data_IF_460412508229
#
_entry.id   IF_460412508229
#
_cell.length_a   1.000
_cell.length_b   1.000
_cell.length_c   1.000
_cell.angle_alpha   90.00
_cell.angle_beta   90.00
_cell.angle_gamma   90.00
#
_symmetry.space_group_name_H-M   'P 1'
#
loop_
_entity.id
_entity.type
_entity.pdbx_description
1 polymer ?
#
# COMPACT_ATOMS: atom_id res chain seq x y z
N UNK A 1 28.59 -37.06 4.81
CA UNK A 1 28.77 -35.53 4.90
C UNK A 1 27.12 -34.70 4.21
N UNK A 2 26.93 -34.45 5.57
CA UNK A 2 25.96 -33.45 5.75
C UNK A 2 24.85 -33.30 4.90
N UNK A 3 23.91 -34.49 4.58
CA UNK A 3 22.56 -34.04 3.85
C UNK A 3 21.20 -33.80 4.76
N UNK A 4 21.86 -33.44 6.19
CA UNK A 4 21.07 -33.26 7.20
C UNK A 4 20.58 -31.65 7.91
N UNK A 5 21.29 -30.85 6.86
CA UNK A 5 20.61 -29.31 6.91
C UNK A 5 19.44 -29.14 5.91
N UNK A 6 18.83 -29.85 5.59
CA UNK A 6 16.95 -29.51 5.41
C UNK A 6 16.84 -28.46 6.89
N UNK A 7 17.48 -27.09 6.49
CA UNK A 7 16.94 -26.72 7.80
C UNK A 7 15.17 -27.12 8.03
N UNK A 8 14.64 -27.35 8.78
CA UNK A 8 13.27 -27.20 9.59
C UNK A 8 13.45 -26.19 9.80
N UNK A 9 12.60 -24.92 9.29
CA UNK A 9 12.59 -23.65 9.73
C UNK A 9 11.29 -24.47 10.63
N UNK A 10 11.94 -24.89 12.17
CA UNK A 10 11.09 -25.09 12.95
C UNK A 10 10.23 -23.80 13.36
N UNK A 11 8.55 -23.73 13.33
CA UNK A 11 7.87 -22.87 13.38
C UNK A 11 7.49 -21.95 14.90
N UNK A 12 8.42 -20.73 14.46
CA UNK A 12 8.44 -20.12 16.00
C UNK A 12 7.10 -19.81 16.38
N UNK A 13 7.14 -19.91 17.69
CA UNK A 13 5.27 -20.01 18.23
C UNK A 13 4.97 -18.66 17.71
N UNK A 14 5.45 -17.35 17.39
CA UNK A 14 5.22 -15.93 17.00
C UNK A 14 4.49 -16.06 15.49
N UNK A 15 5.33 -16.93 14.60
CA UNK A 15 4.68 -17.34 13.34
C UNK A 15 3.63 -17.49 12.90
N UNK A 16 2.59 -18.44 13.53
CA UNK A 16 0.92 -18.60 13.19
C UNK A 16 0.18 -17.19 13.72
N UNK A 17 0.52 -16.57 14.68
CA UNK A 17 -0.67 -15.11 15.47
C UNK A 17 0.07 -14.21 14.35
N UNK A 18 1.35 -13.89 13.78
CA UNK A 18 1.98 -12.71 13.17
C UNK A 18 1.09 -13.19 11.90
N UNK A 19 0.97 -14.38 11.53
CA UNK A 19 0.32 -14.66 10.25
C UNK A 19 -1.28 -14.22 10.23
N UNK A 20 -1.93 -14.86 11.32
CA UNK A 20 -3.17 -14.49 11.49
C UNK A 20 -3.62 -12.96 11.49
N UNK A 21 -2.61 -12.54 12.33
CA UNK A 21 -2.93 -10.84 12.20
C UNK A 21 -2.41 -9.89 11.06
N UNK A 22 -1.48 -10.42 10.50
CA UNK A 22 -1.32 -9.79 9.03
C UNK A 22 -2.85 -10.10 7.96
N UNK A 23 -3.59 -11.56 8.22
CA UNK A 23 -4.47 -11.80 7.11
C UNK A 23 -5.70 -10.96 7.88
N UNK A 24 -6.07 -10.67 9.26
CA UNK A 24 -6.94 -9.90 9.69
C UNK A 24 -6.72 -8.49 9.26
N UNK A 25 -5.56 -7.56 9.19
CA UNK A 25 -4.91 -6.29 9.10
C UNK A 25 -5.54 -5.76 7.29
N UNK A 26 -5.19 -7.44 6.64
CA UNK A 26 -5.70 -6.83 5.09
C UNK A 26 -7.21 -7.25 5.17
N UNK A 27 -8.22 -8.02 5.39
CA UNK A 27 -9.19 -7.94 5.28
C UNK A 27 -10.02 -6.92 5.86
N UNK A 28 -9.04 -6.25 7.17
CA UNK A 28 -10.08 -5.50 7.81
C UNK A 28 -9.43 -3.82 6.69
N UNK A 29 -8.57 -3.64 6.40
CA UNK A 29 -8.45 -2.55 5.16
C UNK A 29 -8.97 -2.47 3.84
N UNK A 30 -9.81 -3.82 3.50
CA UNK A 30 -10.65 -3.98 2.70
C UNK A 30 -12.13 -3.20 3.09
N UNK A 31 -12.48 -3.94 4.35
CA UNK A 31 -13.57 -2.93 5.03
C UNK A 31 -13.26 -1.89 5.35
N UNK A 32 -12.23 -1.24 5.18
CA UNK A 32 -12.13 -0.03 6.05
C UNK A 32 -13.52 1.18 5.34
N UNK A 33 -14.12 1.86 5.73
CA UNK A 33 -15.18 3.35 5.64
C UNK A 33 -14.36 4.35 5.52
N UNK A 34 -13.48 4.50 6.35
CA UNK A 34 -12.66 5.70 6.46
C UNK A 34 -10.86 5.71 6.40
N UNK A 35 -10.46 6.84 6.13
CA UNK A 35 -9.00 7.01 5.23
C UNK A 35 -8.11 6.92 6.65
N UNK A 36 -8.63 6.99 7.89
CA UNK A 36 -7.75 6.93 9.16
C UNK A 36 -7.65 5.37 9.49
N UNK A 37 -8.15 4.96 9.04
CA UNK A 37 -9.08 3.22 9.86
C UNK A 37 -8.14 2.48 8.32
N UNK A 38 -8.47 2.91 7.29
CA UNK A 38 -7.30 2.63 6.61
C UNK A 38 -6.15 2.26 6.66
N UNK A 39 -5.55 3.80 7.29
CA UNK A 39 -4.08 4.02 7.22
C UNK A 39 -3.75 2.65 8.63
N UNK A 40 -4.68 2.46 9.36
CA UNK A 40 -4.54 1.70 10.95
C UNK A 40 -4.26 0.67 10.60
N UNK A 41 -5.03 0.01 9.59
CA UNK A 41 -4.94 -1.16 8.93
C UNK A 41 -4.01 -2.08 8.53
N UNK A 42 -3.21 -0.60 7.54
CA UNK A 42 -1.86 -1.13 6.84
C UNK A 42 -0.86 -0.96 7.54
N UNK A 43 -0.97 -0.16 9.11
CA UNK A 43 0.40 -0.75 10.02
C UNK A 43 0.13 -1.45 10.49
N UNK A 44 -0.79 -1.93 10.82
CA UNK A 44 -1.09 -3.79 11.34
C UNK A 44 -0.69 -4.50 10.54
N UNK A 45 -1.11 -4.58 9.06
CA UNK A 45 -0.27 -5.42 7.95
C UNK A 45 0.80 -5.54 7.84
N UNK A 46 1.20 -4.45 7.97
CA UNK A 46 2.82 -3.89 7.55
C UNK A 46 3.60 -4.17 8.77
N UNK A 47 3.50 -4.00 10.00
CA UNK A 47 3.73 -4.46 11.37
C UNK A 47 4.33 -5.99 11.41
N UNK A 48 3.03 -6.47 10.97
CA UNK A 48 3.38 -8.08 10.87
C UNK A 48 3.73 -8.53 9.72
N UNK A 49 4.01 -8.37 8.76
CA UNK A 49 4.90 -8.62 7.43
C UNK A 49 5.74 -8.31 7.77
N UNK A 50 6.56 -7.23 8.92
CA UNK A 50 8.41 -6.95 8.51
C UNK A 50 8.57 -8.36 9.85
N UNK A 51 7.95 -8.64 10.60
CA UNK A 51 7.97 -9.64 11.47
C UNK A 51 8.13 -11.11 10.51
N UNK A 52 7.30 -10.78 9.84
CA UNK A 52 6.91 -12.57 9.26
C UNK A 52 8.26 -12.20 7.80
N UNK A 53 8.58 -11.62 7.71
CA UNK A 53 9.91 -11.26 6.44
C UNK A 53 11.55 -11.67 6.95
N UNK A 54 11.62 -10.87 8.48
CA UNK A 54 12.73 -11.35 8.88
C UNK A 54 12.61 -12.49 9.58
N UNK A 55 11.70 -13.66 9.91
CA UNK A 55 11.79 -14.83 10.74
C UNK A 55 12.92 -15.48 10.09
N UNK A 56 13.29 -16.39 10.40
CA UNK A 56 15.04 -17.16 10.24
C UNK A 56 16.05 -16.07 10.24
N UNK A 57 16.13 -14.79 10.69
CA UNK A 57 17.29 -14.24 10.60
C UNK A 57 18.54 -14.25 9.52
N UNK A 58 18.17 -14.62 8.69
CA UNK A 58 19.49 -14.69 7.24
C UNK A 58 19.75 -13.31 6.98
N UNK A 59 20.79 -13.29 6.78
CA UNK A 59 21.37 -11.59 6.52
C UNK A 59 21.06 -11.19 4.99
N UNK A 60 20.61 -11.89 3.82
CA UNK A 60 19.69 -11.30 2.42
C UNK A 60 18.26 -11.25 3.51
N UNK A 61 18.13 -12.12 3.73
CA UNK A 61 16.57 -11.30 4.51
C UNK A 61 16.58 -10.09 5.75
N UNK A 62 17.02 -10.11 6.26
CA UNK A 62 17.56 -8.46 6.66
C UNK A 62 18.04 -7.54 5.97
N UNK A 63 19.09 -7.22 5.04
CA UNK A 63 19.31 -6.58 4.26
C UNK A 63 17.85 -6.37 2.83
N UNK A 64 17.70 -7.26 2.71
CA UNK A 64 15.98 -6.98 2.24
C UNK A 64 14.43 -6.68 2.68
N UNK A 65 14.78 -7.13 4.09
CA UNK A 65 13.77 -6.54 4.90
C UNK A 65 14.04 -4.90 5.42
N UNK A 66 15.21 -4.93 5.46
CA UNK A 66 15.62 -3.11 6.23
C UNK A 66 15.12 -2.21 4.54
N UNK A 67 15.17 -2.54 3.11
CA UNK A 67 14.79 -1.83 2.47
C UNK A 67 13.19 -1.58 2.33
N UNK A 68 12.49 -3.00 2.33
CA UNK A 68 11.34 -3.31 2.42
C UNK A 68 10.22 -2.30 3.76
N UNK A 69 10.64 -2.04 4.91
CA UNK A 69 10.42 -1.62 6.11
C UNK A 69 10.60 -0.14 5.84
N UNK A 70 12.32 0.58 5.33
CA UNK A 70 11.97 2.12 5.11
C UNK A 70 11.25 2.17 3.76
N UNK A 71 11.14 1.98 2.73
CA UNK A 71 10.00 2.24 1.65
C UNK A 71 8.61 2.07 2.24
N UNK A 72 8.30 1.51 2.84
CA UNK A 72 6.60 1.38 3.53
C UNK A 72 6.43 2.00 4.44
N UNK A 73 7.55 2.82 5.74
CA UNK A 73 7.35 3.63 6.39
C UNK A 73 7.24 4.73 6.19
N UNK A 74 8.31 5.02 4.82
CA UNK A 74 8.11 6.41 4.44
C UNK A 74 6.68 6.58 3.46
N UNK A 75 6.25 5.50 3.07
CA UNK A 75 4.92 5.54 2.04
C UNK A 75 3.93 5.82 3.48
N UNK A 76 4.01 5.37 4.80
CA UNK A 76 3.08 5.64 5.58
C UNK A 76 3.23 7.16 6.11
N UNK A 77 4.39 7.54 6.64
CA UNK A 77 4.39 9.45 6.43
C UNK A 77 3.63 9.94 5.67
N UNK A 78 3.54 9.71 4.29
CA UNK A 78 3.09 10.50 3.38
C UNK A 78 1.72 9.85 3.37
N UNK A 79 0.86 9.00 3.72
CA UNK A 79 -0.35 8.76 4.02
C UNK A 79 -0.95 9.53 5.21
N UNK A 80 0.10 9.72 6.16
CA UNK A 80 -0.57 10.96 7.08
C UNK A 80 -0.40 12.32 6.58
N UNK A 81 0.34 12.60 5.80
CA UNK A 81 0.40 13.70 5.55
C UNK A 81 -0.90 14.03 4.69
N UNK A 82 -0.93 13.07 3.29
CA UNK A 82 -2.23 12.95 2.71
C UNK A 82 -3.61 13.57 3.25
N UNK A 83 -3.98 12.10 3.99
CA UNK A 83 -5.07 12.24 5.17
C UNK A 83 -5.33 13.80 5.91
N UNK A 84 -3.96 14.06 6.67
CA UNK A 84 -4.27 15.02 7.28
C UNK A 84 -4.47 16.90 6.28
N UNK A 85 -3.75 16.60 4.89
CA UNK A 85 -4.60 17.84 3.88
C UNK A 85 -5.61 17.43 3.84
N UNK A 86 -6.23 16.43 3.70
CA UNK A 86 -7.99 15.89 3.12
C UNK A 86 -8.68 16.47 4.29
N UNK A 87 -8.16 15.95 5.59
CA UNK A 87 -9.30 16.58 6.73
C UNK A 87 -9.21 18.21 7.32
N UNK A 88 -8.31 18.67 6.52
CA UNK A 88 -8.14 20.27 6.92
C UNK A 88 -8.67 20.75 6.40
N UNK A 89 -9.06 20.34 4.97
CA UNK A 89 -10.07 21.30 3.91
C UNK A 89 -11.78 20.54 4.17
N UNK A 90 -12.02 19.39 4.67
CA UNK A 90 -12.97 18.60 4.52
C UNK A 90 -13.93 18.65 6.19
N UNK A 91 -12.82 17.97 7.07
CA UNK A 91 -13.58 18.01 8.18
C UNK A 91 -13.44 17.03 8.75
N UNK A 92 -13.57 15.89 7.75
CA UNK A 92 -13.83 14.30 7.99
C UNK A 92 -13.14 13.67 6.98
N UNK A 93 -12.83 11.96 7.80
CA UNK A 93 -12.07 11.17 6.94
C UNK A 93 -13.30 9.74 6.31
N UNK A 94 -14.14 10.24 6.65
CA UNK A 94 -14.98 8.83 6.99
C UNK A 94 -15.69 9.35 4.81
N UNK A 95 -15.44 7.88 4.21
CA UNK A 95 -15.06 8.20 2.28
C UNK A 95 -16.55 8.02 2.00
N UNK A 96 -17.44 7.83 2.36
CA UNK A 96 -19.08 8.31 2.17
C UNK A 96 -19.32 9.62 2.13
N UNK A 97 -18.98 9.82 3.00
CA UNK A 97 -19.03 11.98 3.56
C UNK A 97 -17.99 13.00 2.69
N UNK A 98 -16.99 12.08 2.34
CA UNK A 98 -15.97 12.77 1.88
C UNK A 98 -16.64 13.03 0.31
N UNK A 99 -16.91 11.89 -0.52
CA UNK A 99 -17.79 12.27 -1.77
C UNK A 99 -19.11 12.74 -1.53
N UNK A 100 -19.36 13.10 -0.96
CA UNK A 100 -21.02 14.35 -1.06
C UNK A 100 -20.07 15.59 -0.49
N UNK A 101 -18.97 15.93 0.18
CA UNK A 101 -18.35 17.18 0.46
C UNK A 101 -17.78 17.44 -0.76
N UNK A 102 -16.48 16.98 -1.32
CA UNK A 102 -15.85 17.34 -2.33
C UNK A 102 -16.27 18.05 -3.41
N UNK A 103 -17.85 17.62 -4.39
CA UNK A 103 -18.12 18.81 -4.60
C UNK A 103 -18.54 20.22 -4.16
N UNK A 104 -18.53 20.62 -2.96
CA UNK A 104 -18.98 22.05 -2.70
C UNK A 104 -17.34 22.56 -1.64
N UNK A 105 -16.42 21.88 -1.64
CA UNK A 105 -15.16 22.55 -1.66
C UNK A 105 -14.96 24.25 -2.10
N UNK A 106 -14.65 24.85 -1.76
CA UNK A 106 -14.28 26.93 -2.02
C UNK A 106 -13.04 26.45 -3.14
N UNK A 107 -13.44 26.73 -4.43
CA UNK A 107 -12.05 27.50 -5.04
C UNK A 107 -10.76 27.06 -4.18
N UNK A 108 -10.23 28.16 -3.62
CA UNK A 108 -9.38 28.71 -2.95
C UNK A 108 -8.99 27.36 -1.94
N UNK A 109 -9.85 26.61 -1.70
CA UNK A 109 -9.47 25.29 -0.30
C UNK A 109 -8.94 24.18 -1.28
N UNK A 110 -9.07 23.82 -2.90
CA UNK A 110 -8.72 23.32 -3.94
C UNK A 110 -7.44 22.68 -3.94
N UNK A 111 -6.47 23.68 -4.32
CA UNK A 111 -5.57 23.25 -4.15
C UNK A 111 -4.64 22.21 -3.04
N UNK A 112 -5.19 22.29 -1.49
CA UNK A 112 -5.07 21.48 -0.75
C UNK A 112 -5.74 20.38 -0.92
N UNK A 113 -6.91 19.88 -1.30
CA UNK A 113 -7.33 18.57 -1.35
C UNK A 113 -6.46 18.19 -2.48
N UNK A 114 -6.25 18.71 -3.80
CA UNK A 114 -5.33 17.74 -4.82
C UNK A 114 -3.85 18.19 -3.74
N UNK A 115 -3.69 18.46 -3.12
CA UNK A 115 -2.09 17.91 -3.13
C UNK A 115 -2.41 16.77 -1.71
N UNK A 116 -3.27 16.80 -1.10
CA UNK A 116 -3.73 15.70 0.01
C UNK A 116 -3.64 14.45 -1.06
N UNK A 117 -4.93 14.67 -2.24
CA UNK A 117 -4.68 13.13 -2.63
C UNK A 117 -3.46 12.72 -3.68
N UNK A 118 -2.84 13.78 -3.90
CA UNK A 118 -1.68 13.65 -4.69
C UNK A 118 -0.28 12.86 -3.90
N UNK A 119 -0.66 13.31 -2.65
CA UNK A 119 0.83 12.80 -1.89
C UNK A 119 0.47 11.57 -1.33
N UNK A 120 -1.40 10.74 -0.82
CA UNK A 120 -1.92 10.46 -0.56
C UNK A 120 -2.14 8.66 -1.97
N UNK A 121 -2.39 9.38 -3.21
CA UNK A 121 -1.79 8.53 -4.30
C UNK A 121 -0.83 8.16 -4.59
N UNK A 122 0.66 8.71 -3.93
CA UNK A 122 2.22 8.23 -3.85
C UNK A 122 2.45 7.37 -3.12
N UNK A 123 1.41 7.40 -1.86
CA UNK A 123 2.23 6.64 -0.89
C UNK A 123 1.30 5.32 -1.10
N UNK A 124 -0.03 5.40 -2.07
CA UNK A 124 -1.17 3.76 -2.38
C UNK A 124 0.00 3.25 -3.58
N UNK A 125 0.58 4.03 -4.35
CA UNK A 125 1.51 3.40 -5.02
C UNK A 125 2.72 3.07 -4.93
N UNK A 126 3.44 3.34 -3.63
CA UNK A 126 4.70 2.65 -3.14
C UNK A 126 3.95 1.21 -2.44
N UNK A 127 2.60 1.38 -2.22
CA UNK A 127 2.16 0.06 -0.82
C UNK A 127 1.95 -0.88 -2.38
N UNK A 128 1.30 -0.43 -3.41
CA UNK A 128 1.05 -1.58 -4.47
C UNK A 128 2.26 -1.72 -5.12
N UNK A 129 3.29 -1.52 -4.93
CA UNK A 129 4.11 -2.03 -6.06
C UNK A 129 4.64 -1.72 -7.53
N UNK A 130 3.56 -0.32 -7.42
CA UNK A 130 3.59 -0.05 -8.90
C UNK A 130 4.69 0.93 -9.98
N UNK A 131 5.22 0.41 -10.76
CA UNK A 131 6.22 1.71 -11.40
C UNK A 131 5.95 2.53 -11.21
N UNK A 132 6.67 3.86 -11.07
CA UNK A 132 8.30 3.28 -10.65
C UNK A 132 9.01 3.06 -9.44
N UNK A 133 7.44 2.97 -8.19
CA UNK A 133 7.78 2.70 -7.10
C UNK A 133 8.24 0.86 -6.33
N UNK A 134 8.32 0.17 -7.56
CA UNK A 134 7.95 -1.42 -7.67
C UNK A 134 9.27 -1.81 -7.06
N UNK A 135 10.85 -1.32 -7.48
CA UNK A 135 12.11 -2.05 -6.64
C UNK A 135 11.98 -2.77 -5.25
N UNK A 136 11.30 -2.66 -4.54
CA UNK A 136 11.56 -2.76 -3.21
C UNK A 136 10.96 -4.13 -3.28
N UNK A 137 9.88 -4.81 -3.96
CA UNK A 137 9.07 -5.95 -4.25
C UNK A 137 9.54 -7.33 -4.31
N UNK A 138 10.93 -7.18 -5.84
CA UNK A 138 11.38 -8.22 -6.33
C UNK A 138 12.49 -9.24 -4.79
N UNK A 139 12.69 -8.13 -4.23
CA UNK A 139 13.74 -8.11 -2.96
C UNK A 139 13.25 -8.66 -1.76
N UNK A 140 11.80 -8.90 -1.37
CA UNK A 140 11.08 -8.92 -0.27
C UNK A 140 10.60 -10.12 -0.94
N UNK A 141 9.92 -10.93 -2.18
CA UNK A 141 9.92 -11.53 -2.14
C UNK A 141 10.93 -12.87 -2.41
N UNK A 142 11.77 -12.49 -2.95
CA UNK A 142 12.73 -13.33 -3.04
C UNK A 142 13.45 -14.03 -1.49
N UNK A 143 13.19 -12.85 -0.67
CA UNK A 143 13.68 -13.35 0.58
C UNK A 143 12.55 -13.76 1.37
N UNK A 144 11.08 -13.93 1.25
CA UNK A 144 10.45 -14.64 2.09
C UNK A 144 10.27 -16.01 1.84
N UNK A 145 9.84 -17.22 2.62
CA UNK A 145 9.27 -17.76 2.90
C UNK A 145 8.31 -18.09 1.90
N UNK A 146 7.65 -19.00 1.16
CA UNK A 146 6.52 -19.12 0.37
C UNK A 146 5.03 -18.75 0.72
N UNK A 147 4.61 -18.87 1.85
CA UNK A 147 3.69 -18.62 2.49
C UNK A 147 3.37 -16.78 2.66
N UNK A 148 4.67 -16.37 3.13
CA UNK A 148 4.72 -14.97 3.34
C UNK A 148 4.81 -14.14 2.05
N UNK A 149 5.44 -14.59 1.16
CA UNK A 149 5.20 -14.38 0.01
C UNK A 149 4.02 -14.40 -0.91
N UNK A 150 2.87 -15.29 -1.07
CA UNK A 150 1.84 -15.76 -0.84
C UNK A 150 0.64 -14.46 -0.21
N UNK A 151 1.31 -13.95 0.63
CA UNK A 151 0.19 -13.11 1.24
C UNK A 151 0.93 -11.46 1.05
N UNK A 152 2.26 -11.19 0.71
CA UNK A 152 2.68 -10.28 0.31
C UNK A 152 1.92 -9.25 -1.30
N UNK A 153 1.43 -10.31 -1.98
CA UNK A 153 1.07 -10.78 -3.37
C UNK A 153 -0.82 -9.90 -2.84
N UNK A 154 -1.35 -10.10 -2.22
CA UNK A 154 -2.47 -10.30 -1.36
C UNK A 154 -2.37 -8.65 -1.02
N UNK A 155 -1.47 -7.94 -0.51
CA UNK A 155 -1.38 -7.15 0.56
C UNK A 155 -0.77 -5.92 -0.64
N UNK A 156 0.09 -5.70 -1.72
CA UNK A 156 -0.41 -5.12 -3.39
C UNK A 156 -1.57 -4.77 -3.57
N UNK A 157 -2.27 -6.39 -3.45
CA UNK A 157 -3.67 -5.81 -4.35
C UNK A 157 -4.08 -4.90 -3.28
N UNK A 158 -4.54 -4.67 -1.73
CA UNK A 158 -4.30 -3.72 -1.27
C UNK A 158 -4.30 -2.37 -0.95
N UNK A 159 -3.27 -1.89 -1.20
CA UNK A 159 -2.74 -0.65 -2.01
C UNK A 159 -3.21 -0.36 -3.30
N UNK A 160 -3.56 -2.07 -4.70
CA UNK A 160 -4.33 -1.54 -5.83
C UNK A 160 -5.76 -0.51 -5.55
N UNK A 161 -6.39 -1.84 -5.02
CA UNK A 161 -7.82 -1.60 -4.25
C UNK A 161 -8.16 0.02 -3.66
N UNK A 162 -6.98 0.58 -2.72
CA UNK A 162 -6.69 2.03 -2.00
C UNK A 162 -7.17 3.07 -3.35
N UNK A 163 -6.13 3.11 -4.16
CA UNK A 163 -6.13 3.59 -5.55
C UNK A 163 -7.26 3.60 -5.72
N UNK A 164 -8.15 2.97 -6.37
CA UNK A 164 -9.28 2.32 -7.34
C UNK A 164 -10.33 3.11 -6.34
N UNK A 165 -10.74 3.05 -5.11
CA UNK A 165 -11.36 3.46 -3.80
C UNK A 165 -11.15 5.22 -3.66
N UNK A 166 -10.30 5.63 -3.67
CA UNK A 166 -9.80 7.01 -4.00
C UNK A 166 -10.04 7.99 -5.31
N UNK A 167 -9.66 7.43 -6.09
CA UNK A 167 -10.21 7.66 -7.49
C UNK A 167 -11.65 8.03 -7.66
N UNK A 168 -12.37 6.42 -7.19
CA UNK A 168 -13.80 6.86 -7.47
C UNK A 168 -14.34 7.73 -6.40
N UNK A 169 -13.60 8.08 -5.41
CA UNK A 169 -14.30 8.71 -3.85
C UNK A 169 -14.38 10.00 -4.95
N UNK A 170 -13.03 10.34 -4.67
CA UNK A 170 -12.45 11.92 -5.48
C UNK A 170 -12.49 12.45 -6.94
N UNK A 171 -12.82 11.71 -7.76
CA UNK A 171 -13.10 12.27 -8.84
C UNK A 171 -14.11 11.48 -9.83
N UNK A 172 -15.25 10.64 -8.66
CA UNK A 172 -16.43 10.58 -9.66
C UNK A 172 -17.21 11.00 -10.21
N UNK A 173 -18.24 10.60 -10.65
CA UNK A 173 -19.10 11.59 -11.50
C UNK A 173 -19.42 12.97 -11.25
N UNK A 174 -19.69 12.57 -9.58
CA UNK A 174 -19.77 13.52 -8.67
C UNK A 174 -19.07 15.47 -8.42
N UNK A 175 -17.77 14.78 -8.41
CA UNK A 175 -16.57 15.84 -8.68
C UNK A 175 -16.38 16.70 -9.36
N UNK A 176 -17.29 16.54 -10.59
CA UNK A 176 -16.97 17.79 -11.43
C UNK A 176 -15.49 17.91 -12.00
N UNK A 177 -15.19 18.35 -13.31
CA UNK A 177 -14.12 18.80 -14.00
C UNK A 177 -13.12 19.11 -13.60
N UNK A 178 -12.99 19.28 -11.57
CA UNK A 178 -11.97 20.15 -11.29
C UNK A 178 -10.56 18.98 -11.19
N UNK A 179 -10.27 18.03 -11.60
CA UNK A 179 -9.47 17.25 -11.66
C UNK A 179 -8.55 16.99 -12.85
N UNK A 180 -7.58 17.79 -12.42
CA UNK A 180 -6.07 18.08 -12.67
C UNK A 180 -5.61 16.63 -13.39
N UNK A 181 -5.65 15.65 -12.43
CA UNK A 181 -5.13 13.91 -12.63
C UNK A 181 -6.39 13.57 -13.18
N UNK A 182 -5.99 13.44 -14.67
CA UNK A 182 -7.19 12.83 -16.01
C UNK A 182 -7.13 11.82 -15.69
N UNK A 183 -7.92 10.80 -16.16
CA UNK A 183 -7.97 9.63 -17.01
C UNK A 183 -6.80 8.81 -17.65
N UNK A 184 -5.83 9.68 -18.44
CA UNK A 184 -4.80 9.58 -19.14
C UNK A 184 -3.76 8.95 -18.15
N UNK A 185 -3.35 10.07 -17.21
CA UNK A 185 -2.45 10.11 -16.22
C UNK A 185 -2.29 8.52 -15.79
N UNK A 186 -3.57 7.64 -15.09
CA UNK A 186 -3.95 7.21 -14.46
C UNK A 186 -3.85 5.67 -15.03
N UNK A 187 -4.00 5.76 -16.38
CA UNK A 187 -4.23 4.61 -17.76
C UNK A 187 -2.59 4.56 -18.27
N UNK A 188 -1.75 5.44 -18.32
CA UNK A 188 -0.20 5.86 -18.83
C UNK A 188 0.40 4.50 -17.45
N UNK A 189 0.13 5.60 -16.04
CA UNK A 189 0.41 4.85 -14.93
C UNK A 189 0.29 3.11 -14.94
N UNK A 190 -1.10 2.89 -14.94
CA UNK A 190 -0.78 1.44 -15.28
C UNK A 190 -0.30 0.32 -16.44
N UNK A 191 -0.11 1.11 -17.63
CA UNK A 191 0.27 0.44 -18.78
C UNK A 191 1.69 0.02 -18.09
N UNK A 192 2.48 1.30 -18.02
CA UNK A 192 3.39 1.25 -17.49
C UNK A 192 3.71 0.09 -16.66
N UNK A 193 3.31 -0.38 -15.01
CA UNK A 193 3.09 -1.11 -14.69
C UNK A 193 3.24 -2.28 -15.00
N UNK A 194 2.11 -2.76 -15.97
CA UNK A 194 2.48 -3.71 -17.01
C UNK A 194 3.48 -4.26 -17.81
N UNK A 195 3.63 -3.13 -18.20
CA UNK A 195 5.28 -2.93 -19.53
C UNK A 195 6.28 -3.57 -19.04
N UNK A 196 7.00 -2.94 -17.95
CA UNK A 196 7.84 -2.91 -16.70
C UNK A 196 7.66 -4.66 -16.16
N UNK A 197 6.34 -4.65 -15.63
CA UNK A 197 6.38 -5.80 -14.94
C UNK A 197 6.50 -6.82 -16.24
N UNK A 198 5.94 -7.17 -17.28
CA UNK A 198 6.66 -8.47 -18.34
C UNK A 198 8.06 -8.17 -18.57
N UNK A 199 8.59 -6.82 -18.90
CA UNK A 199 9.90 -6.72 -18.94
C UNK A 199 10.91 -7.39 -17.75
N UNK A 200 10.44 -6.96 -16.59
CA UNK A 200 11.62 -8.09 -15.64
C UNK A 200 10.94 -9.68 -15.59
N UNK A 201 10.01 -9.82 -16.55
CA UNK A 201 9.75 -11.64 -16.65
C UNK A 201 10.62 -12.01 -17.46
N UNK A 202 10.94 -11.26 -18.71
CA UNK A 202 11.55 -11.65 -19.27
C UNK A 202 13.23 -11.67 -19.21
N UNK A 203 13.62 -10.50 -18.11
CA UNK A 203 15.20 -10.42 -17.91
C UNK A 203 16.01 -11.62 -17.22
#
# INVERSE_FOLDING_TARGET
QDKDEVRRETPVSIFHPTFLLMCAGVSDAFLAGDLFNLFVFFEVLLAASYGLLLHGSDQLRVRAGMHYIAMNLTASLLFLIGVRLIYVVTGTLNMSLLANLIASIPPQDRPFLHAGVAILSVAFLVKAGSWPLSFWLPTAYMAGAAPVAAMFAIMTKVGVYSILRLTMLVFGPNAGDSTGFGAGVRILLGLASVLFGLLGLLA
#
